data_IF_493388919174
#
_entry.id   IF_493388919174
#
_cell.length_a   1.000
_cell.length_b   1.000
_cell.length_c   1.000
_cell.angle_alpha   90.00
_cell.angle_beta   90.00
_cell.angle_gamma   90.00
#
_symmetry.space_group_name_H-M   'P 1'
#
loop_
_entity.id
_entity.type
_entity.pdbx_description
1 polymer ?
#
# COMPACT_ATOMS: atom_id res chain seq x y z
N UNK A 1 -17.62 4.79 -31.21
CA UNK A 1 -17.57 5.95 -29.83
C UNK A 1 -17.89 5.02 -28.59
N UNK A 2 -16.65 4.74 -28.15
CA UNK A 2 -17.13 3.74 -26.76
C UNK A 2 -16.04 3.62 -25.44
N UNK A 3 -15.52 5.45 -25.89
CA UNK A 3 -14.78 5.70 -24.62
C UNK A 3 -15.38 6.10 -23.17
N UNK A 4 -16.44 5.77 -22.77
CA UNK A 4 -16.81 6.70 -21.90
C UNK A 4 -17.53 4.87 -20.60
N UNK A 5 -17.39 4.43 -20.87
CA UNK A 5 -17.62 3.21 -20.00
C UNK A 5 -16.22 2.74 -19.46
N UNK A 6 -15.25 2.28 -20.04
CA UNK A 6 -14.14 2.09 -18.69
C UNK A 6 -13.38 3.56 -18.48
N UNK A 7 -14.08 4.49 -18.28
CA UNK A 7 -13.77 5.70 -17.49
C UNK A 7 -14.46 5.63 -16.17
N UNK A 8 -15.65 5.19 -16.45
CA UNK A 8 -16.56 4.94 -14.84
C UNK A 8 -16.29 3.65 -14.45
N UNK A 9 -16.03 2.76 -15.51
CA UNK A 9 -15.46 1.39 -14.37
C UNK A 9 -14.55 1.74 -13.38
N UNK A 10 -13.37 1.75 -14.47
CA UNK A 10 -12.12 2.53 -13.41
C UNK A 10 -12.04 3.76 -12.39
N UNK A 11 -13.29 4.44 -12.29
CA UNK A 11 -13.73 5.77 -11.45
C UNK A 11 -14.29 4.35 -10.04
N UNK A 12 -15.12 3.32 -10.43
CA UNK A 12 -15.59 2.42 -9.21
C UNK A 12 -14.66 1.96 -8.52
N UNK A 13 -13.64 1.17 -9.40
CA UNK A 13 -12.75 0.24 -9.19
C UNK A 13 -11.62 1.19 -7.66
N UNK A 14 -11.36 2.81 -8.43
CA UNK A 14 -10.25 3.68 -7.22
C UNK A 14 -11.24 3.41 -6.03
N UNK A 15 -12.62 4.11 -6.03
CA UNK A 15 -13.15 4.18 -5.36
C UNK A 15 -13.41 2.95 -4.35
N UNK A 16 -13.71 1.57 -4.76
CA UNK A 16 -13.33 0.37 -4.06
C UNK A 16 -12.20 -0.24 -3.43
N UNK A 17 -10.88 0.61 -3.97
CA UNK A 17 -10.02 0.27 -3.81
C UNK A 17 -9.27 0.91 -2.25
N UNK A 18 -10.13 2.45 -2.34
CA UNK A 18 -9.73 3.57 -1.57
C UNK A 18 -10.87 2.92 -0.02
N UNK A 19 -12.33 2.39 -0.34
CA UNK A 19 -12.90 1.98 0.54
C UNK A 19 -12.29 0.84 1.66
N UNK A 20 -12.09 -0.10 0.60
CA UNK A 20 -11.28 -1.55 1.42
C UNK A 20 -9.99 -1.43 2.16
N UNK A 21 -9.33 -0.32 1.50
CA UNK A 21 -7.89 0.08 2.32
C UNK A 21 -8.51 0.42 3.40
N UNK A 22 -9.66 1.49 3.38
CA UNK A 22 -10.57 1.71 5.12
C UNK A 22 -10.61 1.20 5.61
N UNK A 23 -11.27 0.08 5.30
CA UNK A 23 -11.63 -1.33 5.91
C UNK A 23 -10.63 -2.13 6.58
N UNK A 24 -9.67 -2.61 5.70
CA UNK A 24 -8.35 -3.14 6.49
C UNK A 24 -7.48 -2.61 7.10
N UNK A 25 -7.20 -1.24 7.33
CA UNK A 25 -6.76 -0.21 8.11
C UNK A 25 -7.38 -0.37 9.81
N UNK A 26 -8.76 -0.08 9.51
CA UNK A 26 -9.70 -0.21 10.37
C UNK A 26 -9.71 -1.90 11.55
N UNK A 27 -9.41 -2.62 10.69
CA UNK A 27 -9.62 -4.27 11.18
C UNK A 27 -7.79 -4.00 11.62
N UNK A 28 -6.95 -3.82 10.94
CA UNK A 28 -5.63 -3.82 11.69
C UNK A 28 -5.36 -2.79 12.82
N UNK A 29 -5.95 -1.31 12.90
CA UNK A 29 -6.01 -1.03 13.98
C UNK A 29 -6.96 -1.74 15.63
N UNK A 30 -7.67 -2.54 15.04
CA UNK A 30 -8.52 -3.64 16.13
C UNK A 30 -8.13 -4.86 16.33
N UNK A 31 -6.70 -5.18 15.59
CA UNK A 31 -6.17 -6.46 15.77
C UNK A 31 -7.53 -7.74 15.03
N UNK A 32 -8.20 -7.58 14.49
CA UNK A 32 -9.37 -8.09 14.13
C UNK A 32 -8.36 -8.91 12.87
N UNK A 33 -7.67 -10.02 12.88
CA UNK A 33 -7.39 -10.92 11.92
C UNK A 33 -8.31 -11.38 10.57
N UNK A 34 -9.22 -11.26 11.07
CA UNK A 34 -10.46 -11.79 10.48
C UNK A 34 -11.06 -10.93 9.15
N UNK A 35 -11.60 -9.98 9.45
CA UNK A 35 -11.93 -8.69 8.77
C UNK A 35 -10.47 -8.24 7.91
N UNK A 36 -9.58 -8.57 8.78
CA UNK A 36 -8.03 -7.85 8.21
C UNK A 36 -7.73 -8.71 6.67
N UNK A 37 -7.84 -10.21 7.18
CA UNK A 37 -7.29 -11.13 5.85
C UNK A 37 -8.67 -10.60 5.14
N UNK A 38 -9.42 -10.71 5.27
CA UNK A 38 -10.78 -10.66 4.21
C UNK A 38 -10.45 -9.52 3.12
N UNK A 39 -10.15 -8.27 4.05
CA UNK A 39 -9.82 -6.58 3.05
C UNK A 39 -8.91 -7.16 2.48
N UNK A 40 -7.49 -8.14 2.71
CA UNK A 40 -6.51 -7.88 2.27
C UNK A 40 -6.51 -8.86 0.79
N UNK A 41 -7.47 -10.09 1.03
CA UNK A 41 -7.69 -10.91 -0.15
C UNK A 41 -8.14 -9.93 -1.14
N UNK A 42 -9.44 -9.36 -0.73
CA UNK A 42 -10.33 -8.28 -1.70
C UNK A 42 -9.48 -7.58 -2.57
N UNK A 43 -8.30 -7.11 -1.88
CA UNK A 43 -7.12 -5.63 -2.27
C UNK A 43 -6.67 -6.41 -3.19
N UNK A 44 -5.80 -7.82 -2.99
CA UNK A 44 -5.05 -8.24 -4.27
C UNK A 44 -5.45 -9.05 -5.44
N UNK A 45 -7.22 -8.66 -5.29
CA UNK A 45 -7.89 -8.95 -6.59
C UNK A 45 -7.83 -7.11 -7.54
N UNK A 46 -7.39 -6.66 -6.96
CA UNK A 46 -7.05 -5.20 -7.46
C UNK A 46 -5.53 -4.90 -7.92
N UNK A 47 -4.98 -4.79 -8.83
CA UNK A 47 -3.72 -4.52 -9.30
C UNK A 47 -3.67 -3.14 -8.58
N UNK A 48 -4.57 -2.00 -9.38
CA UNK A 48 -4.94 -0.49 -8.92
C UNK A 48 -4.02 -0.42 -7.60
N UNK A 49 -4.37 -1.35 -6.40
CA UNK A 49 -4.25 -0.85 -5.09
C UNK A 49 -2.77 -0.77 -4.74
N UNK A 50 -1.92 -1.64 -5.60
CA UNK A 50 -0.89 -1.21 -5.03
C UNK A 50 0.27 -0.23 -5.57
N UNK A 51 -0.39 0.63 -6.70
CA UNK A 51 0.19 2.02 -6.48
C UNK A 51 -0.53 2.97 -5.69
N UNK A 52 -1.58 2.63 -5.69
CA UNK A 52 -2.48 3.67 -3.63
C UNK A 52 -1.55 3.20 -3.05
N UNK A 53 -1.20 2.03 -2.54
CA UNK A 53 -0.72 1.75 -1.23
C UNK A 53 1.20 2.12 -1.30
N UNK A 54 1.82 2.49 -2.64
CA UNK A 54 3.11 2.52 -2.95
C UNK A 54 3.56 4.12 -2.62
N UNK A 55 1.75 5.05 -3.41
CA UNK A 55 1.75 6.51 -3.32
C UNK A 55 1.82 6.87 -1.42
N UNK A 56 0.59 5.95 -1.22
CA UNK A 56 0.81 6.17 0.43
C UNK A 56 2.02 6.09 1.40
N UNK A 57 2.38 4.81 0.99
CA UNK A 57 3.70 4.64 1.68
C UNK A 57 4.91 5.75 1.64
N UNK A 58 5.03 6.16 0.65
CA UNK A 58 5.82 7.59 0.41
C UNK A 58 5.79 8.60 0.68
N UNK A 59 4.50 9.02 0.49
CA UNK A 59 4.15 10.36 1.15
C UNK A 59 3.90 10.45 2.94
N UNK A 60 3.74 8.92 3.47
CA UNK A 60 4.05 8.62 5.13
C UNK A 60 5.17 8.50 5.49
N UNK A 61 6.23 8.14 4.45
CA UNK A 61 7.53 8.28 5.16
C UNK A 61 8.12 9.65 5.30
N UNK A 62 7.56 10.53 4.50
CA UNK A 62 8.00 11.81 4.10
C UNK A 62 7.94 12.75 5.18
N UNK A 63 6.06 12.09 5.72
CA UNK A 63 5.54 12.63 6.83
C UNK A 63 6.23 12.48 8.06
N UNK A 64 6.48 11.02 8.16
CA UNK A 64 7.38 10.62 9.87
C UNK A 64 8.74 11.05 9.22
N UNK A 65 9.74 11.21 8.38
CA UNK A 65 11.01 11.56 8.33
C UNK A 65 10.82 12.27 7.06
N UNK A 66 10.84 13.81 7.80
CA UNK A 66 10.94 14.79 6.88
C UNK A 66 12.02 15.62 7.09
N UNK A 67 13.16 14.89 7.26
CA UNK A 67 14.53 15.04 7.35
C UNK A 67 15.60 14.35 6.26
N UNK A 68 14.41 13.15 5.62
CA UNK A 68 15.41 12.43 5.02
C UNK A 68 14.96 10.96 5.83
N UNK A 69 14.95 9.75 5.34
CA UNK A 69 15.17 8.69 5.45
C UNK A 69 16.58 7.47 5.48
N UNK A 70 16.93 7.54 6.64
CA UNK A 70 18.28 6.47 7.00
C UNK A 70 18.11 5.21 6.92
N UNK A 71 18.98 4.25 6.61
CA UNK A 71 19.24 3.12 6.56
C UNK A 71 18.21 2.67 8.35
N UNK A 72 18.78 2.91 9.08
CA UNK A 72 18.15 2.61 10.61
C UNK A 72 16.75 3.08 10.72
N UNK A 73 16.69 3.89 10.10
CA UNK A 73 14.91 4.02 10.32
C UNK A 73 14.40 3.02 9.83
N UNK A 74 14.85 2.52 8.50
CA UNK A 74 14.10 1.65 7.37
C UNK A 74 14.13 0.14 8.39
N UNK A 75 15.11 -0.07 9.45
CA UNK A 75 15.42 -1.13 10.18
C UNK A 75 14.26 -0.93 11.10
N UNK A 76 14.19 0.20 11.70
CA UNK A 76 13.20 0.34 12.94
C UNK A 76 11.71 0.18 12.47
N UNK A 77 11.56 0.98 11.63
CA UNK A 77 9.57 0.83 10.87
C UNK A 77 10.18 -0.87 10.59
N UNK A 78 10.77 -1.80 9.91
CA UNK A 78 10.60 -3.09 9.54
C UNK A 78 10.35 -3.66 10.76
N UNK A 79 11.70 -3.72 11.84
CA UNK A 79 11.55 -4.37 13.47
C UNK A 79 9.99 -4.01 14.14
N UNK A 80 9.79 -2.79 14.13
CA UNK A 80 8.74 -2.30 15.05
C UNK A 80 7.26 -3.02 14.41
N UNK A 81 6.84 -2.93 12.74
CA UNK A 81 5.78 -3.25 12.19
C UNK A 81 5.98 -4.84 12.52
N UNK A 82 6.87 -5.46 12.19
CA UNK A 82 6.85 -7.30 12.34
C UNK A 82 6.31 -7.00 13.26
N UNK A 83 6.62 -6.68 14.57
CA UNK A 83 6.89 -7.26 16.16
C UNK A 83 5.09 -6.79 16.37
N UNK A 84 4.65 -5.52 15.95
CA UNK A 84 3.31 -5.29 16.27
C UNK A 84 2.42 -5.87 15.60
N UNK A 85 2.80 -6.82 14.46
CA UNK A 85 2.12 -7.74 13.47
C UNK A 85 1.74 -9.12 14.24
N UNK A 86 3.08 -9.36 14.33
CA UNK A 86 3.56 -10.80 14.97
C UNK A 86 2.20 -11.59 16.03
N UNK A 87 1.65 -10.14 17.01
CA UNK A 87 0.89 -10.31 17.93
C UNK A 87 -0.24 -10.86 17.80
N UNK A 88 -1.08 -10.57 16.31
CA UNK A 88 -2.05 -10.25 16.00
C UNK A 88 -2.40 -11.01 14.76
N UNK A 89 -1.84 -10.92 13.71
CA UNK A 89 -1.92 -12.05 12.62
C UNK A 89 -0.24 -12.82 12.13
N UNK A 90 -1.09 -13.89 11.65
CA UNK A 90 0.25 -14.60 10.84
C UNK A 90 0.23 -14.35 9.41
N UNK A 91 -0.38 -13.13 8.77
CA UNK A 91 -0.69 -12.59 7.31
C UNK A 91 0.50 -12.23 6.46
N UNK A 92 1.41 -11.46 7.65
CA UNK A 92 2.47 -10.44 7.45
C UNK A 92 3.60 -11.20 8.13
N UNK A 93 5.05 -11.57 7.05
CA UNK A 93 6.41 -11.92 7.36
C UNK A 93 7.29 -10.86 7.60
N UNK A 94 8.32 -10.88 8.52
CA UNK A 94 9.62 -9.53 8.09
C UNK A 94 10.35 -9.07 6.70
N UNK A 95 10.07 -10.66 5.69
CA UNK A 95 10.38 -10.48 4.49
C UNK A 95 9.17 -9.42 3.53
N UNK A 96 7.97 -10.09 3.34
CA UNK A 96 6.83 -8.96 3.09
C UNK A 96 7.27 -7.59 3.48
N UNK A 97 7.44 -7.45 4.92
CA UNK A 97 7.46 -6.37 5.02
C UNK A 97 8.93 -5.02 5.02
N UNK A 98 9.66 -6.13 4.09
CA UNK A 98 11.19 -5.57 3.67
C UNK A 98 10.71 -5.16 2.10
N UNK A 99 10.08 -5.89 1.46
CA UNK A 99 9.78 -5.96 0.13
C UNK A 99 9.01 -5.03 -0.23
N UNK A 100 7.58 -4.43 0.83
CA UNK A 100 7.23 -3.65 0.60
C UNK A 100 7.87 -1.66 0.83
N UNK A 101 8.70 -2.06 1.80
CA UNK A 101 9.64 -1.05 2.30
C UNK A 101 10.29 -0.53 0.91
N UNK A 102 11.12 -1.81 0.63
CA UNK A 102 12.05 -1.14 -0.24
C UNK A 102 11.67 -0.53 -2.13
N UNK A 103 10.01 -1.70 -1.76
CA UNK A 103 9.89 -1.71 -3.57
C UNK A 103 9.04 0.20 -3.62
N UNK A 104 8.80 0.36 -2.31
CA UNK A 104 8.11 1.84 -1.86
C UNK A 104 9.61 2.95 -2.10
N UNK A 105 10.59 2.63 -1.76
CA UNK A 105 11.40 3.74 -2.24
C UNK A 105 12.15 3.05 -3.37
N UNK A 106 11.77 2.58 -4.25
CA UNK A 106 12.55 2.19 -5.51
C UNK A 106 13.73 1.37 -5.53
N UNK A 107 14.08 0.51 -4.36
CA UNK A 107 15.51 -0.39 -4.43
C UNK A 107 15.30 -1.33 -4.98
N UNK A 108 14.04 -1.88 -5.58
CA UNK A 108 13.80 -3.58 -5.55
C UNK A 108 13.61 -3.01 -7.28
N UNK A 109 14.24 -2.31 -8.08
CA UNK A 109 13.88 -2.27 -9.41
C UNK A 109 15.33 -2.35 -9.76
N UNK A 110 15.86 -3.69 -9.60
CA UNK A 110 17.24 -4.27 -10.93
C UNK A 110 16.93 -5.43 -11.52
N UNK A 111 15.29 -5.60 -12.05
CA UNK A 111 15.64 -6.95 -12.82
C UNK A 111 15.02 -6.28 -14.00
N UNK A 112 15.72 -6.19 -15.41
CA UNK A 112 15.26 -6.45 -16.36
C UNK A 112 14.37 -5.98 -17.14
N UNK A 113 13.92 -4.86 -17.63
CA UNK A 113 12.60 -4.39 -18.24
C UNK A 113 12.08 -5.78 -19.22
N UNK A 114 12.71 -6.43 -19.54
CA UNK A 114 12.23 -7.46 -20.36
C UNK A 114 11.78 -9.02 -19.13
N UNK A 115 12.44 -8.72 -18.38
CA UNK A 115 11.67 -9.29 -16.96
C UNK A 115 10.54 -9.01 -17.10
N UNK A 116 9.40 -10.11 -17.22
CA UNK A 116 8.38 -10.26 -16.83
C UNK A 116 8.26 -9.76 -15.10
N UNK A 117 7.26 -8.23 -14.87
CA UNK A 117 7.72 -8.15 -13.19
C UNK A 117 7.40 -9.78 -12.49
N UNK A 118 8.64 -9.67 -11.81
CA UNK A 118 8.44 -11.18 -11.39
C UNK A 118 6.87 -11.67 -10.69
N UNK A 119 6.44 -12.53 -11.38
CA UNK A 119 4.83 -12.64 -11.04
C UNK A 119 4.88 -13.34 -9.90
N UNK A 120 5.64 -13.00 -9.10
CA UNK A 120 5.37 -13.01 -7.33
C UNK A 120 5.71 -12.46 -5.95
N UNK A 121 5.00 -10.66 -6.32
CA UNK A 121 4.77 -10.39 -4.77
C UNK A 121 3.67 -9.58 -4.96
N UNK A 122 2.59 -10.38 -5.85
CA UNK A 122 1.22 -10.12 -5.77
C UNK A 122 0.71 -10.81 -5.05
N UNK A 123 0.58 -11.08 -4.08
CA UNK A 123 -0.12 -11.88 -3.16
C UNK A 123 -0.86 -10.96 -2.00
N UNK A 124 -1.89 -12.10 -1.48
CA UNK A 124 -2.13 -11.15 -0.10
C UNK A 124 -1.42 -11.03 1.11
N UNK A 125 -0.50 -11.57 0.84
CA UNK A 125 1.15 -11.23 2.15
C UNK A 125 1.51 -9.68 1.89
N UNK A 126 2.12 -9.97 0.69
CA UNK A 126 2.54 -8.39 0.31
C UNK A 126 1.43 -6.94 0.79
N UNK A 127 0.26 -7.47 0.40
CA UNK A 127 -0.67 -6.58 0.30
C UNK A 127 -1.05 -6.52 2.05
N UNK A 128 -1.19 -7.20 3.02
CA UNK A 128 -1.04 -7.38 3.89
C UNK A 128 0.06 -6.38 4.70
N UNK A 129 0.96 -7.32 4.39
CA UNK A 129 2.14 -6.05 4.90
C UNK A 129 2.15 -4.98 4.75
N UNK A 130 2.17 -4.13 3.42
CA UNK A 130 1.92 -2.71 3.02
C UNK A 130 0.88 -2.28 3.86
N UNK A 131 -0.25 -2.88 4.18
CA UNK A 131 -1.15 -2.49 4.90
C UNK A 131 -0.61 -2.18 6.40
N UNK A 132 -0.48 -3.20 6.85
CA UNK A 132 0.03 -3.04 8.19
C UNK A 132 1.72 -1.75 8.39
N UNK A 133 2.37 -1.38 7.59
CA UNK A 133 2.43 -0.70 7.41
C UNK A 133 2.45 0.72 7.28
N UNK A 134 1.12 0.86 6.31
CA UNK A 134 0.51 2.05 6.14
C UNK A 134 -0.17 2.49 7.59
N UNK A 135 -1.08 1.30 8.43
CA UNK A 135 -1.54 1.49 9.87
C UNK A 135 -0.25 2.36 10.39
N UNK A 136 0.84 1.68 10.65
CA UNK A 136 1.76 2.07 11.65
C UNK A 136 2.14 3.34 11.63
N UNK A 137 2.62 3.83 10.26
CA UNK A 137 3.24 5.07 9.55
C UNK A 137 2.08 5.93 10.46
N UNK A 138 0.39 6.04 9.50
CA UNK A 138 -0.42 6.67 10.11
C UNK A 138 -0.48 6.71 11.74
N UNK A 139 -0.33 5.93 12.83
CA UNK A 139 -0.19 6.42 13.93
C UNK A 139 0.56 6.84 14.67
N UNK A 140 1.80 6.61 13.99
CA UNK A 140 3.05 7.09 14.57
C UNK A 140 3.02 8.83 14.31
N UNK A 141 2.39 8.95 12.91
CA UNK A 141 2.78 10.53 12.28
C UNK A 141 1.17 11.41 13.02
N UNK A 142 0.16 10.75 13.70
CA UNK A 142 -1.00 11.03 14.31
C UNK A 142 -1.80 11.76 13.65
N UNK A 143 -1.91 11.07 12.14
CA UNK A 143 -2.73 11.75 10.45
C UNK A 143 -3.63 10.32 10.68
N UNK A 144 -4.59 10.98 9.51
CA UNK A 144 -6.21 10.24 9.31
C UNK A 144 -5.52 9.46 7.63
N UNK A 145 -5.22 8.34 7.51
CA UNK A 145 -4.86 7.31 6.22
C UNK A 145 -6.16 7.75 5.49
N UNK A 146 -7.22 8.08 5.47
CA UNK A 146 -8.25 8.56 4.30
C UNK A 146 -7.87 9.88 3.65
N UNK A 147 -7.14 10.66 4.31
CA UNK A 147 -6.76 11.72 3.50
C UNK A 147 -5.55 11.11 2.30
N UNK A 148 -4.68 10.26 2.94
CA UNK A 148 -3.77 9.79 2.03
C UNK A 148 -4.32 8.77 1.15
N UNK A 149 -5.23 8.07 1.59
CA UNK A 149 -5.90 7.42 -0.07
C UNK A 149 -6.31 8.10 -0.85
N UNK A 150 -7.25 9.14 -0.59
CA UNK A 150 -7.88 10.54 -1.28
C UNK A 150 -6.60 10.73 -2.20
N UNK A 151 -5.76 11.67 -1.68
CA UNK A 151 -4.84 11.84 -2.12
C UNK A 151 -3.95 10.98 -3.30
N UNK A 152 -4.05 9.80 -2.85
CA UNK A 152 -3.30 8.72 -3.89
C UNK A 152 -3.79 8.28 -4.77
N UNK A 153 -5.50 8.13 -4.50
CA UNK A 153 -6.41 7.85 -5.69
C UNK A 153 -6.41 9.05 -6.75
N UNK A 154 -6.34 10.72 -6.01
CA UNK A 154 -5.97 11.74 -6.86
C UNK A 154 -5.02 12.03 -7.90
N UNK A 155 -3.91 11.61 -7.20
CA UNK A 155 -2.99 11.57 -7.75
C UNK A 155 -3.16 10.61 -9.22
N UNK A 156 -2.82 9.08 -9.08
CA UNK A 156 -3.03 8.09 -10.37
C UNK A 156 -4.34 8.95 -10.96
N UNK A 157 -5.16 9.42 -10.61
CA UNK A 157 -6.20 9.97 -11.43
C UNK A 157 -5.96 10.89 -12.44
N UNK A 158 -4.95 11.76 -11.73
CA UNK A 158 -4.34 13.04 -12.73
C UNK A 158 -3.35 12.66 -13.46
N UNK A 159 -2.13 11.62 -13.18
CA UNK A 159 -1.57 11.39 -13.58
C UNK A 159 -2.26 10.46 -14.97
N UNK A 160 -3.68 9.54 -15.34
CA UNK A 160 -3.38 8.88 -16.08
C UNK A 160 -4.44 10.13 -17.31
N UNK A 161 -5.10 11.46 -16.80
CA UNK A 161 -5.52 12.19 -17.53
C UNK A 161 -4.42 12.87 -18.88
N UNK A 162 -2.90 13.24 -18.19
CA UNK A 162 -1.92 13.78 -18.57
C UNK A 162 -1.27 12.42 -19.93
N UNK A 163 -1.29 11.49 -19.81
CA UNK A 163 -0.86 9.99 -20.78
C UNK A 163 -1.48 10.46 -22.18
N UNK A 164 -2.90 10.81 -22.01
CA UNK A 164 -3.35 11.22 -23.29
C UNK A 164 -3.24 12.44 -24.44
N UNK A 165 -2.59 12.36 -25.05
CA UNK A 165 -2.56 13.48 -26.43
C UNK A 165 -3.82 13.50 -27.32
#
# INVERSE_FOLDING_TARGET
MPHNESRSDRSSVADRVAQTTGEAIRAARAHDSEAFGAATDLLALHPESREVHALMLRELLETVFPDGLTGDDVSEVMTSTSRAAASWTSAVSPTAVALVLTGALGVGDTADPDALPSAGLLDAETTAAALVVITDLTARADVDPMEYVTRAVDEIRRAQTMEMP
#
